data_IF_103574864626
#
_entry.id   IF_103574864626
#
_cell.length_a   1.000
_cell.length_b   1.000
_cell.length_c   1.000
_cell.angle_alpha   90.00
_cell.angle_beta   90.00
_cell.angle_gamma   90.00
#
_symmetry.space_group_name_H-M   'P 1'
#
loop_
_entity.id
_entity.type
_entity.pdbx_description
1 polymer ?
#
# COMPACT_ATOMS: atom_id res chain seq x y z
N UNK A 1 -70.32 77.31 -30.10
CA UNK A 1 -70.92 75.90 -30.19
C UNK A 1 -69.96 75.31 -30.13
N UNK A 2 -69.77 73.97 -29.32
CA UNK A 2 -70.21 73.87 -27.95
C UNK A 2 -68.90 72.75 -27.87
N UNK A 3 -68.68 72.25 -26.61
CA UNK A 3 -67.55 71.36 -25.66
C UNK A 3 -68.25 69.87 -26.24
N UNK A 4 -66.62 68.92 -25.67
CA UNK A 4 -67.04 67.83 -25.59
C UNK A 4 -65.65 67.10 -25.18
N UNK A 5 -65.46 66.87 -23.59
CA UNK A 5 -64.74 65.74 -22.64
C UNK A 5 -63.26 65.15 -23.04
N UNK A 6 -62.61 65.43 -22.35
CA UNK A 6 -61.32 64.54 -22.37
C UNK A 6 -61.17 63.04 -22.51
N UNK A 7 -60.02 62.32 -22.88
CA UNK A 7 -60.26 61.07 -22.77
C UNK A 7 -58.56 60.77 -21.96
N UNK A 8 -58.39 60.36 -20.77
CA UNK A 8 -57.02 60.08 -20.32
C UNK A 8 -56.32 59.35 -20.97
N UNK A 9 -54.83 59.35 -20.48
CA UNK A 9 -53.63 58.30 -21.24
C UNK A 9 -53.98 56.91 -19.90
N UNK A 10 -54.32 56.13 -21.01
CA UNK A 10 -54.47 54.56 -20.32
C UNK A 10 -53.54 53.69 -21.25
N UNK A 11 -52.40 54.02 -21.13
CA UNK A 11 -51.24 53.06 -21.07
C UNK A 11 -51.14 52.29 -19.88
N UNK A 12 -52.27 50.82 -20.62
CA UNK A 12 -52.23 49.72 -19.62
C UNK A 12 -51.05 49.32 -19.45
N UNK A 13 -49.73 49.43 -18.46
CA UNK A 13 -48.78 48.65 -18.38
C UNK A 13 -49.77 47.25 -18.04
N UNK A 14 -49.36 46.08 -18.71
CA UNK A 14 -49.88 44.48 -18.24
C UNK A 14 -48.09 44.07 -17.00
N UNK A 15 -48.94 44.62 -15.97
CA UNK A 15 -48.35 44.42 -14.55
C UNK A 15 -49.27 43.13 -14.32
N UNK A 16 -48.71 41.62 -14.45
CA UNK A 16 -49.35 40.42 -14.08
C UNK A 16 -48.13 39.17 -14.47
N UNK A 17 -47.21 39.69 -14.06
CA UNK A 17 -46.05 38.93 -14.15
C UNK A 17 -46.44 37.58 -12.96
N UNK A 18 -46.92 36.58 -12.96
CA UNK A 18 -47.34 35.15 -11.88
C UNK A 18 -45.61 34.74 -12.09
N UNK A 19 -44.93 34.94 -11.09
CA UNK A 19 -43.65 34.46 -11.02
C UNK A 19 -43.77 33.71 -10.69
N UNK A 20 -43.36 32.07 -12.03
CA UNK A 20 -43.04 30.87 -11.11
C UNK A 20 -41.90 30.62 -10.34
N UNK A 21 -42.52 29.60 -9.09
CA UNK A 21 -41.86 29.32 -8.22
C UNK A 21 -40.80 29.53 -8.36
N UNK A 22 -39.79 30.47 -7.45
CA UNK A 22 -38.33 30.06 -7.58
C UNK A 22 -37.41 28.70 -7.60
N UNK A 23 -38.38 27.84 -6.70
CA UNK A 23 -38.18 26.61 -7.00
C UNK A 23 -38.34 25.51 -8.30
N UNK A 24 -39.19 26.54 -9.33
CA UNK A 24 -39.31 25.56 -10.70
C UNK A 24 -38.08 26.08 -11.92
N UNK A 25 -37.10 27.29 -11.57
CA UNK A 25 -36.22 27.74 -12.01
C UNK A 25 -35.31 26.63 -11.56
N UNK A 26 -34.81 26.49 -10.45
CA UNK A 26 -34.41 25.02 -9.94
C UNK A 26 -34.58 24.19 -10.72
N UNK A 27 -35.13 23.33 -10.78
CA UNK A 27 -35.54 22.37 -11.29
C UNK A 27 -35.09 22.04 -12.73
N UNK A 28 -35.86 23.21 -13.44
CA UNK A 28 -35.39 22.98 -15.13
C UNK A 28 -34.11 23.35 -15.25
N UNK A 29 -33.02 23.79 -14.09
CA UNK A 29 -31.37 23.78 -14.56
C UNK A 29 -30.83 22.58 -14.59
N UNK A 30 -31.79 22.03 -13.12
CA UNK A 30 -31.30 20.76 -12.84
C UNK A 30 -31.08 19.72 -13.47
N UNK A 31 -32.11 19.42 -14.68
CA UNK A 31 -32.78 18.60 -15.39
C UNK A 31 -32.14 19.05 -16.83
N UNK A 32 -31.76 20.43 -17.14
CA UNK A 32 -30.78 20.45 -18.22
C UNK A 32 -29.45 20.37 -18.24
N UNK A 33 -28.81 20.35 -16.75
CA UNK A 33 -27.49 20.16 -16.23
C UNK A 33 -27.38 19.11 -14.99
N UNK A 34 -27.77 18.30 -15.38
CA UNK A 34 -27.71 17.18 -14.03
C UNK A 34 -26.21 17.00 -13.54
N UNK A 35 -25.34 17.18 -14.05
CA UNK A 35 -23.66 17.14 -13.26
C UNK A 35 -23.71 18.75 -13.20
N UNK A 36 -24.07 19.23 -13.26
CA UNK A 36 -24.38 20.60 -12.60
C UNK A 36 -24.85 20.69 -11.21
N UNK A 37 -26.02 19.82 -11.08
CA UNK A 37 -26.46 19.69 -9.45
C UNK A 37 -24.76 20.02 -8.76
N UNK A 38 -25.65 20.81 -7.48
CA UNK A 38 -23.87 20.90 -6.33
C UNK A 38 -25.08 21.11 -4.76
N UNK A 39 -23.93 20.35 -4.09
CA UNK A 39 -24.30 20.04 -2.83
C UNK A 39 -23.16 21.33 -1.86
N UNK A 40 -23.34 22.23 -0.89
CA UNK A 40 -22.71 22.77 0.17
C UNK A 40 -21.76 21.66 0.80
N UNK A 41 -20.58 21.78 0.85
CA UNK A 41 -19.74 21.42 1.90
C UNK A 41 -18.70 22.63 2.78
N UNK A 42 -19.30 23.22 3.63
CA UNK A 42 -18.36 23.77 4.68
C UNK A 42 -18.87 24.84 3.80
N UNK A 43 -17.76 25.78 3.02
CA UNK A 43 -17.92 27.43 2.53
C UNK A 43 -17.76 27.53 0.80
N UNK A 44 -17.50 25.68 0.34
CA UNK A 44 -17.64 25.32 -0.95
C UNK A 44 -19.07 24.74 -1.32
N UNK A 45 -19.18 24.60 -2.75
CA UNK A 45 -19.73 23.33 -3.77
C UNK A 45 -19.40 22.45 -4.24
N UNK A 46 -19.48 21.38 -3.76
CA UNK A 46 -19.24 20.42 -4.79
C UNK A 46 -20.86 19.87 -6.18
N UNK A 47 -20.22 19.98 -7.33
CA UNK A 47 -21.00 19.37 -8.29
C UNK A 47 -20.80 18.07 -8.32
N UNK A 48 -22.42 17.59 -8.59
CA UNK A 48 -21.86 15.75 -9.13
C UNK A 48 -21.06 15.65 -10.34
N UNK A 49 -20.49 16.51 -10.66
CA UNK A 49 -19.35 16.22 -11.68
C UNK A 49 -17.99 16.01 -11.12
N UNK A 50 -17.94 16.13 -9.55
CA UNK A 50 -16.86 16.55 -9.11
C UNK A 50 -15.70 18.44 -8.78
N UNK A 51 -16.57 18.92 -9.96
CA UNK A 51 -16.23 20.14 -9.61
C UNK A 51 -16.65 21.01 -8.04
N UNK A 52 -15.13 21.08 -7.42
CA UNK A 52 -15.53 22.59 -6.45
C UNK A 52 -15.80 23.86 -6.89
N UNK A 53 -16.59 24.18 -6.41
CA UNK A 53 -17.17 25.79 -6.62
C UNK A 53 -17.43 26.61 -5.58
N UNK A 54 -17.07 28.13 -5.40
CA UNK A 54 -17.87 28.66 -4.62
C UNK A 54 -18.69 29.49 -5.01
N UNK A 55 -19.88 30.61 -3.95
CA UNK A 55 -20.30 31.22 -4.66
C UNK A 55 -19.53 32.81 -4.46
N UNK A 56 -20.29 33.64 -5.41
CA UNK A 56 -19.65 34.96 -4.81
C UNK A 56 -19.89 35.96 -3.64
N UNK A 57 -19.26 36.67 -3.02
CA UNK A 57 -19.22 37.54 -2.04
C UNK A 57 -20.96 37.91 -2.22
N UNK A 58 -21.42 38.15 -0.99
CA UNK A 58 -22.91 39.32 -1.24
C UNK A 58 -23.87 38.10 -1.94
N UNK A 59 -23.87 36.87 -2.57
CA UNK A 59 -24.92 35.91 -3.17
C UNK A 59 -26.18 35.60 -2.09
N UNK A 60 -27.19 35.83 -2.91
CA UNK A 60 -28.64 35.52 -2.20
C UNK A 60 -28.66 34.25 -1.78
N UNK A 61 -28.22 33.33 -2.53
CA UNK A 61 -28.01 31.56 -2.65
C UNK A 61 -27.04 31.52 -1.27
N UNK A 62 -26.40 32.15 -0.53
CA UNK A 62 -25.82 31.71 0.57
C UNK A 62 -26.36 31.36 1.70
N UNK A 63 -26.11 29.89 2.04
CA UNK A 63 -27.37 29.06 3.19
C UNK A 63 -27.98 28.21 2.69
N UNK A 64 -27.96 28.34 1.04
CA UNK A 64 -28.81 27.26 0.39
C UNK A 64 -27.92 25.76 0.37
N UNK A 65 -28.44 24.60 0.77
CA UNK A 65 -27.90 23.44 1.05
C UNK A 65 -27.71 22.78 -0.65
N UNK A 66 -28.75 22.74 -1.76
CA UNK A 66 -28.43 22.47 -2.87
C UNK A 66 -28.78 23.84 -3.44
N UNK A 67 -27.67 23.17 -4.97
CA UNK A 67 -28.24 24.35 -6.07
C UNK A 67 -28.26 23.79 -7.14
N UNK A 68 -28.96 24.22 -7.90
CA UNK A 68 -28.80 23.76 -9.56
C UNK A 68 -27.97 24.79 -10.45
N UNK A 69 -26.65 24.33 -10.85
CA UNK A 69 -25.79 25.82 -11.20
C UNK A 69 -26.07 25.66 -12.78
N UNK A 70 -26.12 26.78 -13.40
CA UNK A 70 -26.25 27.31 -14.92
C UNK A 70 -25.10 27.51 -15.01
N UNK A 71 -23.84 28.23 -14.84
CA UNK A 71 -22.96 28.49 -15.16
C UNK A 71 -21.83 28.75 -13.65
N UNK A 72 -20.77 28.10 -14.15
CA UNK A 72 -19.83 28.48 -13.46
C UNK A 72 -18.45 29.22 -14.18
N UNK A 73 -17.64 29.68 -13.67
CA UNK A 73 -16.66 30.41 -14.22
C UNK A 73 -15.41 29.99 -13.72
N UNK A 74 -13.58 29.54 -14.27
CA UNK A 74 -12.80 29.80 -13.83
C UNK A 74 -12.30 31.22 -13.31
N UNK A 75 -11.92 31.14 -11.89
CA UNK A 75 -11.26 32.05 -11.57
C UNK A 75 -10.19 31.96 -10.78
N UNK A 76 -9.14 32.60 -10.57
CA UNK A 76 -7.85 32.88 -9.44
C UNK A 76 -7.95 34.25 -8.25
N UNK A 77 -7.03 33.67 -7.53
CA UNK A 77 -6.74 34.90 -6.55
C UNK A 77 -8.10 34.33 -5.78
N UNK A 78 -8.41 35.25 -4.50
CA UNK A 78 -9.25 35.26 -3.06
C UNK A 78 -10.38 34.60 -3.86
N UNK A 79 -11.24 35.50 -4.87
CA UNK A 79 -12.61 35.06 -5.43
C UNK A 79 -12.53 33.62 -5.66
N UNK A 80 -11.53 32.82 -5.77
CA UNK A 80 -12.10 31.30 -6.28
C UNK A 80 -12.16 30.27 -5.36
N UNK A 81 -11.61 31.07 -3.94
CA UNK A 81 -11.10 29.51 -2.98
C UNK A 81 -10.00 28.11 -3.04
N UNK A 82 -10.71 27.54 -2.54
CA UNK A 82 -9.37 26.41 -2.81
C UNK A 82 -9.59 25.86 -4.41
N UNK A 83 -11.06 26.10 -4.73
CA UNK A 83 -11.80 25.37 -5.78
C UNK A 83 -11.49 25.92 -7.37
N UNK A 84 -10.81 26.87 -6.95
CA UNK A 84 -10.85 27.16 -8.75
C UNK A 84 -11.75 27.59 -9.63
N UNK A 85 -12.80 27.61 -9.09
CA UNK A 85 -13.92 28.22 -9.90
C UNK A 85 -14.93 28.88 -9.22
N UNK A 86 -15.96 29.64 -9.36
CA UNK A 86 -16.85 30.51 -9.12
C UNK A 86 -18.46 30.06 -9.80
N UNK A 87 -19.61 29.76 -9.37
CA UNK A 87 -20.58 29.98 -9.39
C UNK A 87 -21.43 31.29 -9.89
N UNK A 88 -21.16 31.43 -11.36
CA UNK A 88 -22.32 32.57 -11.89
C UNK A 88 -23.45 33.42 -11.93
N UNK A 89 -24.05 31.90 -12.24
CA UNK A 89 -25.68 31.50 -12.07
C UNK A 89 -26.11 30.16 -11.58
N UNK A 90 -26.78 30.67 -10.94
CA UNK A 90 -27.12 29.00 -9.75
C UNK A 90 -29.07 29.76 -9.60
N UNK A 91 -29.51 28.59 -9.15
CA UNK A 91 -30.87 28.71 -8.37
C UNK A 91 -30.84 27.58 -6.70
N UNK A 92 -31.79 28.15 -6.09
CA UNK A 92 -31.84 26.88 -5.17
C UNK A 92 -32.27 26.34 -5.48
N UNK A 93 -32.43 24.90 -5.23
CA UNK A 93 -33.02 23.65 -5.46
C UNK A 93 -33.69 22.56 -4.16
N UNK A 94 -34.61 22.17 -4.01
CA UNK A 94 -34.85 21.19 -3.29
C UNK A 94 -34.21 19.85 -3.51
N UNK A 95 -34.05 19.26 -2.06
CA UNK A 95 -33.29 17.96 -1.98
C UNK A 95 -33.88 17.23 -3.13
N UNK A 96 -35.25 16.78 -3.38
CA UNK A 96 -36.27 16.09 -3.89
C UNK A 96 -35.77 16.19 -5.38
N UNK A 97 -35.81 17.65 -5.70
CA UNK A 97 -35.68 17.86 -7.15
C UNK A 97 -34.19 17.73 -7.04
N UNK A 98 -33.50 17.76 -6.67
CA UNK A 98 -31.74 17.76 -7.35
C UNK A 98 -31.72 15.87 -7.37
N UNK A 99 -32.37 15.33 -6.57
CA UNK A 99 -32.15 13.66 -6.61
C UNK A 99 -33.29 12.94 -7.81
N UNK A 100 -34.27 13.68 -8.16
CA UNK A 100 -35.09 12.94 -9.41
C UNK A 100 -34.16 13.55 -10.60
N UNK A 101 -34.04 15.06 -10.59
CA UNK A 101 -33.22 15.43 -11.69
C UNK A 101 -31.95 15.12 -12.29
N UNK A 102 -31.40 14.61 -11.31
CA UNK A 102 -29.99 13.58 -11.64
C UNK A 102 -29.91 12.61 -11.31
N UNK A 103 -30.76 11.39 -10.85
CA UNK A 103 -31.09 10.15 -10.42
C UNK A 103 -30.65 9.37 -11.45
N UNK A 104 -29.86 9.40 -12.36
CA UNK A 104 -28.90 8.45 -13.32
C UNK A 104 -27.70 8.69 -12.78
N UNK A 105 -27.36 9.75 -12.52
CA UNK A 105 -25.92 9.97 -11.70
C UNK A 105 -26.18 9.31 -9.76
N UNK A 106 -27.05 8.76 -9.41
CA UNK A 106 -27.19 8.19 -8.21
C UNK A 106 -26.47 6.61 -8.21
N UNK A 107 -25.57 6.37 -7.53
CA UNK A 107 -25.11 5.23 -7.33
C UNK A 107 -24.78 4.50 -5.89
N UNK A 108 -24.68 3.29 -5.18
CA UNK A 108 -24.63 2.72 -3.83
C UNK A 108 -23.15 2.04 -3.90
N UNK A 109 -22.57 2.34 -3.81
CA UNK A 109 -21.18 1.52 -3.81
C UNK A 109 -20.93 1.30 -2.39
N UNK A 110 -20.20 -0.30 -2.50
CA UNK A 110 -19.65 -0.29 -1.19
C UNK A 110 -18.12 -0.12 -1.56
N UNK A 111 -17.37 0.70 -0.53
CA UNK A 111 -15.99 0.96 -0.62
C UNK A 111 -15.10 0.18 0.69
N UNK A 112 -14.55 -0.63 0.80
CA UNK A 112 -13.46 -0.98 1.79
C UNK A 112 -11.99 -0.52 1.72
N UNK A 113 -11.36 -0.70 3.24
CA UNK A 113 -10.10 -0.24 3.31
C UNK A 113 -9.64 -0.99 3.64
N UNK A 114 -8.21 -1.82 3.87
CA UNK A 114 -7.29 -2.34 4.75
C UNK A 114 -6.23 -1.65 5.19
N UNK A 115 -6.13 -1.97 6.60
CA UNK A 115 -5.33 -0.92 7.69
C UNK A 115 -5.17 -2.36 9.21
N UNK A 116 -3.47 -2.29 9.34
CA UNK A 116 -3.42 -2.82 10.03
C UNK A 116 -4.26 -4.25 10.64
N UNK A 117 -3.91 -5.26 9.62
CA UNK A 117 -5.08 -6.43 9.65
C UNK A 117 -6.23 -6.55 10.03
N UNK A 118 -6.94 -5.35 9.54
CA UNK A 118 -8.59 -5.08 9.77
C UNK A 118 -9.16 -4.46 8.35
N UNK A 119 -10.14 -5.23 7.83
CA UNK A 119 -10.78 -4.27 7.04
C UNK A 119 -12.06 -3.81 7.36
N UNK A 120 -12.13 -2.05 7.05
CA UNK A 120 -13.64 -1.54 7.15
C UNK A 120 -13.87 -1.02 5.74
N UNK A 121 -15.50 -1.56 6.39
CA UNK A 121 -16.50 -1.10 5.04
C UNK A 121 -17.49 0.13 4.82
N UNK A 122 -17.77 0.68 4.11
CA UNK A 122 -18.48 1.73 3.90
C UNK A 122 -19.37 1.40 2.97
N UNK A 123 -20.56 1.76 2.94
CA UNK A 123 -21.61 2.00 1.64
C UNK A 123 -21.95 3.18 1.68
N UNK A 124 -21.95 4.01 0.51
CA UNK A 124 -21.83 5.12 0.08
C UNK A 124 -22.47 5.30 -1.32
N UNK A 125 -23.83 6.01 -0.79
CA UNK A 125 -24.62 7.00 -2.01
C UNK A 125 -24.26 7.80 -2.08
N UNK A 126 -24.30 8.51 -3.46
CA UNK A 126 -23.91 9.36 -3.71
C UNK A 126 -24.49 9.80 -5.32
N UNK A 127 -24.18 10.87 -5.60
CA UNK A 127 -25.14 11.78 -6.71
C UNK A 127 -23.93 12.68 -7.76
N UNK A 128 -23.21 11.47 -8.51
CA UNK A 128 -22.31 11.80 -9.01
C UNK A 128 -20.87 11.54 -8.16
N UNK A 129 -20.24 12.60 -7.83
CA UNK A 129 -19.31 12.95 -6.93
C UNK A 129 -19.75 13.74 -5.51
N UNK A 130 -21.21 13.86 -5.15
CA UNK A 130 -21.49 14.72 -3.86
C UNK A 130 -22.02 13.26 -3.43
N UNK A 131 -21.43 12.73 -2.49
CA UNK A 131 -21.65 12.35 -0.89
C UNK A 131 -22.63 12.09 -0.47
N UNK A 132 -23.95 11.40 -0.68
CA UNK A 132 -25.27 11.63 0.07
C UNK A 132 -25.71 11.22 1.34
N UNK A 133 -24.99 9.94 1.30
CA UNK A 133 -24.45 9.13 3.24
C UNK A 133 -23.29 8.33 3.18
N UNK A 134 -22.68 7.61 4.11
CA UNK A 134 -21.91 6.86 4.45
C UNK A 134 -22.22 6.13 5.29
N UNK A 135 -22.82 5.04 5.41
CA UNK A 135 -22.80 4.18 6.88
C UNK A 135 -21.92 2.74 6.18
N UNK A 136 -21.28 2.45 7.38
CA UNK A 136 -20.73 1.50 7.94
C UNK A 136 -21.13 0.43 7.45
N UNK A 137 -20.49 -1.01 6.92
CA UNK A 137 -20.80 -1.95 6.88
C UNK A 137 -20.08 -2.89 6.76
N UNK A 138 -20.17 -4.39 6.82
CA UNK A 138 -19.16 -5.17 6.58
C UNK A 138 -18.87 -5.20 5.63
N UNK A 139 -17.67 -5.67 4.86
CA UNK A 139 -17.44 -5.38 3.72
C UNK A 139 -17.53 -7.23 3.20
N UNK A 140 -17.75 -6.75 1.74
CA UNK A 140 -18.12 -8.50 0.99
C UNK A 140 -16.69 -8.46 0.72
N UNK A 141 -16.43 -9.99 0.42
CA UNK A 141 -15.32 -10.83 -0.19
C UNK A 141 -14.87 -9.83 -1.17
N UNK A 142 -15.63 -9.30 -2.57
CA UNK A 142 -14.92 -8.53 -3.43
C UNK A 142 -14.29 -7.01 -3.19
N UNK A 143 -15.13 -6.74 -2.12
CA UNK A 143 -14.39 -5.10 -1.76
C UNK A 143 -13.23 -5.43 -0.87
N UNK A 144 -13.35 -6.98 0.10
CA UNK A 144 -11.92 -7.31 0.74
C UNK A 144 -10.69 -7.68 -0.27
N UNK A 145 -10.84 -8.34 -1.38
CA UNK A 145 -9.97 -8.51 -2.43
C UNK A 145 -9.45 -7.63 -3.33
N UNK A 146 -10.08 -5.73 -3.21
CA UNK A 146 -9.93 -4.92 -3.92
C UNK A 146 -8.85 -4.11 -2.93
N UNK A 147 -9.61 -3.89 -1.90
CA UNK A 147 -9.14 -2.90 -0.60
C UNK A 147 -7.43 -3.72 -0.19
N UNK A 148 -7.53 -5.43 0.00
CA UNK A 148 -5.78 -5.69 0.00
C UNK A 148 -4.75 -5.86 -1.33
N UNK A 149 -5.77 -5.70 -1.91
CA UNK A 149 -4.79 -5.66 -3.38
C UNK A 149 -4.34 -4.22 -3.55
N UNK A 150 -4.86 -3.25 -3.32
CA UNK A 150 -4.03 -1.74 -3.27
C UNK A 150 -3.66 -2.06 -2.44
N UNK A 151 -3.78 -2.44 -1.01
CA UNK A 151 -2.81 -2.19 -0.24
C UNK A 151 -1.33 -3.12 -0.59
N UNK A 152 -1.32 -3.86 -0.96
CA UNK A 152 -0.60 -5.14 -1.30
C UNK A 152 0.24 -4.31 -2.47
N UNK A 153 -0.13 -3.59 -3.67
CA UNK A 153 0.57 -2.69 -4.90
C UNK A 153 1.22 -1.91 -4.03
N UNK A 154 0.59 -0.83 -3.10
CA UNK A 154 1.10 0.33 -2.60
C UNK A 154 2.14 -0.18 -1.39
N UNK A 155 1.77 -0.92 -0.61
CA UNK A 155 2.94 -1.49 0.24
C UNK A 155 3.85 -2.06 0.20
N UNK A 156 3.84 -2.62 -0.99
CA UNK A 156 4.43 -4.78 -0.93
C UNK A 156 3.55 -5.41 0.55
N UNK A 157 4.28 -6.47 0.54
CA UNK A 157 4.51 -7.53 1.30
C UNK A 157 4.04 -6.42 2.82
N UNK A 158 5.16 -5.58 3.13
CA UNK A 158 4.60 -4.87 4.39
C UNK A 158 3.67 -4.20 4.40
N UNK A 159 2.64 -3.93 3.95
CA UNK A 159 1.31 -3.68 3.99
C UNK A 159 0.14 -4.68 4.88
N UNK A 160 0.92 -6.34 4.50
CA UNK A 160 0.04 -7.14 5.06
C UNK A 160 0.30 -6.82 6.73
N UNK A 161 1.44 -6.83 7.32
CA UNK A 161 2.16 -6.45 8.42
C UNK A 161 2.35 -8.12 8.89
N UNK A 162 3.67 -8.76 8.42
CA UNK A 162 4.17 -10.19 8.09
C UNK A 162 4.60 -10.42 9.66
N UNK A 163 4.97 -11.58 10.35
CA UNK A 163 6.16 -11.51 11.04
C UNK A 163 7.68 -12.17 10.52
N UNK A 164 8.21 -11.83 11.01
CA UNK A 164 9.76 -12.18 10.92
C UNK A 164 9.96 -13.37 9.63
N UNK A 165 8.86 -14.51 10.28
CA UNK A 165 9.53 -15.84 9.61
C UNK A 165 8.84 -15.81 8.05
N UNK A 166 7.55 -14.77 8.29
CA UNK A 166 6.76 -14.53 6.69
C UNK A 166 7.28 -13.95 5.80
N UNK A 167 8.13 -12.49 6.21
CA UNK A 167 8.79 -11.95 5.50
C UNK A 167 10.45 -12.63 5.32
N UNK A 168 11.10 -13.26 5.47
CA UNK A 168 11.97 -14.46 5.85
C UNK A 168 11.80 -15.39 4.33
N UNK A 169 10.70 -15.65 4.49
CA UNK A 169 10.00 -16.91 3.78
C UNK A 169 9.67 -15.96 1.96
N UNK A 170 9.31 -15.20 2.21
CA UNK A 170 8.68 -14.25 1.24
C UNK A 170 10.50 -13.67 0.81
N UNK A 171 11.64 -13.46 1.22
CA UNK A 171 12.56 -12.89 0.40
C UNK A 171 13.42 -14.18 0.15
N UNK A 172 13.22 -15.60 0.77
CA UNK A 172 13.34 -16.80 0.17
C UNK A 172 13.24 -16.80 -1.25
N UNK A 173 11.77 -16.53 -1.43
CA UNK A 173 10.72 -16.84 -2.36
C UNK A 173 11.33 -16.24 -3.36
N UNK A 174 11.91 -15.03 -3.07
CA UNK A 174 12.38 -13.76 -4.41
C UNK A 174 13.57 -13.78 -4.37
N UNK A 175 14.34 -14.60 -3.69
CA UNK A 175 15.94 -15.03 -3.81
C UNK A 175 15.66 -16.15 -5.29
N UNK A 176 14.51 -17.42 -4.72
CA UNK A 176 14.46 -18.16 -5.54
C UNK A 176 14.29 -18.01 -6.95
N UNK A 177 13.09 -17.19 -7.69
CA UNK A 177 12.35 -16.72 -8.18
C UNK A 177 13.76 -15.94 -9.68
N UNK A 178 14.48 -14.61 -8.42
CA UNK A 178 15.72 -14.15 -9.48
C UNK A 178 16.58 -14.64 -9.86
N UNK A 179 16.71 -16.19 -8.93
CA UNK A 179 18.46 -16.96 -9.32
C UNK A 179 17.89 -18.30 -10.43
N UNK A 180 17.15 -18.42 -10.21
CA UNK A 180 16.66 -19.57 -10.72
C UNK A 180 15.41 -19.69 -11.35
N UNK A 181 15.01 -18.49 -11.84
CA UNK A 181 13.71 -18.58 -12.62
C UNK A 181 12.05 -19.68 -12.14
N UNK A 182 11.83 -20.08 -13.52
CA UNK A 182 10.44 -20.91 -13.76
C UNK A 182 11.14 -22.40 -13.00
N UNK A 183 10.24 -22.92 -11.79
CA UNK A 183 8.74 -22.49 -11.95
C UNK A 183 8.98 -21.70 -10.58
N UNK A 184 9.96 -21.31 -10.35
CA UNK A 184 9.53 -20.10 -8.68
C UNK A 184 8.96 -19.17 -9.03
N UNK A 185 7.84 -18.93 -8.33
CA UNK A 185 6.75 -18.00 -8.30
C UNK A 185 7.36 -16.42 -8.40
N UNK A 186 7.02 -15.27 -9.25
CA UNK A 186 7.37 -14.01 -8.96
C UNK A 186 6.41 -13.47 -7.86
N UNK A 187 6.90 -12.50 -6.62
CA UNK A 187 6.63 -12.25 -5.19
C UNK A 187 6.85 -10.96 -5.13
N UNK A 188 6.57 -10.16 -6.17
CA UNK A 188 6.62 -8.48 -6.17
C UNK A 188 5.19 -8.05 -6.18
N UNK A 189 5.14 -7.11 -5.75
CA UNK A 189 4.00 -6.06 -4.96
C UNK A 189 2.50 -6.92 -6.31
N UNK A 190 2.88 -6.32 -7.38
CA UNK A 190 2.37 -6.59 -8.10
C UNK A 190 1.74 -8.08 -8.68
N UNK A 191 2.80 -8.96 -8.28
CA UNK A 191 2.28 -10.34 -8.84
C UNK A 191 1.71 -10.99 -7.89
N UNK A 192 1.79 -10.79 -6.26
CA UNK A 192 0.87 -10.88 -5.33
C UNK A 192 -0.35 -10.10 -5.52
N UNK A 193 -0.32 -9.03 -5.64
CA UNK A 193 -1.94 -8.39 -5.68
C UNK A 193 -2.94 -9.06 -6.74
N UNK A 194 -2.04 -9.56 -8.08
CA UNK A 194 -2.93 -10.14 -8.88
C UNK A 194 -3.10 -11.58 -8.62
N UNK A 195 -2.41 -12.26 -7.91
CA UNK A 195 -3.01 -13.60 -7.41
C UNK A 195 -3.66 -13.59 -5.81
N UNK A 196 -3.79 -12.27 -5.43
CA UNK A 196 -4.08 -12.88 -3.72
C UNK A 196 -5.14 -13.64 -3.58
N UNK A 197 -6.28 -14.62 -4.50
CA UNK A 197 -7.14 -15.19 -4.04
C UNK A 197 -6.55 -16.63 -3.86
N UNK A 198 -5.87 -16.84 -4.90
CA UNK A 198 -4.94 -18.22 -4.80
C UNK A 198 -4.05 -18.32 -3.56
N UNK A 199 -3.36 -17.49 -3.14
CA UNK A 199 -2.44 -17.67 -1.74
C UNK A 199 -3.36 -17.01 -0.64
N UNK A 200 -4.25 -16.26 -0.58
CA UNK A 200 -4.28 -15.47 0.50
C UNK A 200 -5.77 -15.61 0.80
N UNK A 201 -6.83 -16.66 -0.20
CA UNK A 201 -8.33 -16.39 0.02
C UNK A 201 -8.69 -16.95 0.90
N UNK A 202 -8.19 -17.98 2.20
CA UNK A 202 -8.59 -17.75 3.27
C UNK A 202 -9.41 -17.08 3.98
N UNK A 203 -7.76 -15.77 4.29
CA UNK A 203 -7.69 -15.09 4.98
C UNK A 203 -7.88 -14.10 4.57
N UNK A 204 -8.67 -13.80 3.05
CA UNK A 204 -10.00 -12.74 2.52
C UNK A 204 -10.97 -13.01 3.12
N UNK A 205 -11.44 -14.40 3.12
CA UNK A 205 -12.74 -14.74 4.00
C UNK A 205 -13.14 -14.61 5.14
N UNK A 206 -12.04 -14.63 5.86
CA UNK A 206 -11.84 -14.43 7.40
C UNK A 206 -11.85 -13.15 7.10
N UNK A 207 -11.33 -12.48 6.68
CA UNK A 207 -11.80 -10.56 6.94
C UNK A 207 -13.31 -10.27 6.38
N UNK A 208 -13.44 -11.08 4.93
CA UNK A 208 -15.17 -10.25 5.09
C UNK A 208 -16.12 -10.54 5.71
N UNK A 209 -16.14 -11.86 6.83
CA UNK A 209 -16.57 -12.56 7.71
C UNK A 209 -16.36 -11.05 9.41
N UNK A 210 -15.60 -10.01 9.24
CA UNK A 210 -15.36 -9.44 10.33
C UNK A 210 -14.30 -10.24 11.24
N UNK A 211 -13.95 -10.98 10.75
CA UNK A 211 -12.57 -11.26 11.33
C UNK A 211 -10.90 -10.16 11.06
N UNK A 212 -9.60 -10.46 12.16
CA UNK A 212 -8.40 -10.01 11.58
C UNK A 212 -7.46 -10.64 10.83
N UNK A 213 -6.62 -10.23 10.13
CA UNK A 213 -5.32 -10.86 9.64
C UNK A 213 -4.33 -10.87 10.65
N UNK A 214 -3.45 -11.48 11.03
CA UNK A 214 -2.26 -11.64 11.92
C UNK A 214 -1.63 -11.94 11.08
N UNK A 215 0.35 -11.00 11.57
CA UNK A 215 1.36 -11.40 10.56
C UNK A 215 1.75 -12.93 10.08
N UNK A 216 1.29 -13.67 11.75
CA UNK A 216 1.38 -15.08 11.28
C UNK A 216 1.01 -15.96 10.60
N UNK A 217 -0.19 -15.36 10.05
CA UNK A 217 -1.24 -16.10 8.81
C UNK A 217 -0.49 -16.01 7.46
N UNK A 218 0.61 -14.67 7.52
CA UNK A 218 1.05 -14.68 5.93
C UNK A 218 2.21 -15.81 5.54
N UNK A 219 2.63 -16.21 6.30
CA UNK A 219 3.89 -17.65 6.68
C UNK A 219 3.08 -18.71 5.65
N UNK A 220 2.42 -18.97 6.34
CA UNK A 220 1.35 -20.08 6.02
C UNK A 220 0.94 -19.99 4.27
N UNK A 221 0.40 -19.32 3.98
CA UNK A 221 -0.39 -18.42 3.01
C UNK A 221 0.80 -18.61 1.91
N UNK A 222 1.76 -17.76 1.64
CA UNK A 222 2.81 -17.60 0.97
C UNK A 222 3.08 -19.03 0.40
N UNK A 223 2.96 -19.96 1.56
CA UNK A 223 3.88 -21.24 1.40
C UNK A 223 2.44 -22.07 0.13
N UNK A 224 1.35 -21.76 -0.10
CA UNK A 224 0.69 -22.00 -1.38
C UNK A 224 1.19 -21.52 -2.58
N UNK A 225 2.14 -20.95 -2.87
CA UNK A 225 2.50 -20.29 -3.75
C UNK A 225 3.59 -21.30 -4.36
N UNK A 226 4.38 -21.83 -3.23
CA UNK A 226 5.22 -22.80 -3.17
C UNK A 226 5.22 -24.41 -4.56
N UNK A 227 6.05 -23.92 -5.50
CA UNK A 227 5.61 -24.94 -7.02
C UNK A 227 6.26 -26.27 -6.66
N UNK A 228 5.06 -27.10 -7.14
CA UNK A 228 5.31 -29.04 -6.83
C UNK A 228 5.26 -29.25 -8.28
N UNK A 229 7.03 -30.09 -8.03
CA UNK A 229 7.71 -30.66 -7.18
C UNK A 229 8.76 -30.47 -6.85
N UNK A 230 9.34 -28.89 -7.12
CA UNK A 230 10.15 -28.03 -6.56
C UNK A 230 10.45 -27.94 -5.40
N UNK A 231 9.11 -27.19 -4.91
CA UNK A 231 9.15 -27.09 -3.33
C UNK A 231 9.85 -28.17 -1.85
N UNK A 232 10.08 -29.33 -2.65
CA UNK A 232 10.83 -30.18 -2.33
C UNK A 232 11.93 -29.92 -1.95
N UNK A 233 12.89 -29.29 -2.54
CA UNK A 233 14.50 -28.77 -2.84
C UNK A 233 14.19 -27.41 -2.21
N UNK A 234 13.27 -26.78 -1.36
CA UNK A 234 13.47 -25.27 -1.32
C UNK A 234 14.38 -25.17 -0.38
N UNK A 235 14.38 -25.63 1.11
CA UNK A 235 15.41 -25.41 1.95
C UNK A 235 16.88 -26.02 1.96
N UNK A 236 16.76 -26.75 0.52
CA UNK A 236 18.24 -27.43 0.60
C UNK A 236 18.70 -25.98 -0.72
N UNK A 237 17.99 -25.40 -1.67
CA UNK A 237 18.43 -24.40 -2.49
C UNK A 237 18.22 -23.32 -2.19
N UNK A 238 18.01 -22.87 -0.55
CA UNK A 238 17.68 -21.43 -0.28
C UNK A 238 17.39 -21.65 1.24
N UNK A 239 18.12 -22.28 1.69
CA UNK A 239 17.81 -22.19 3.42
C UNK A 239 17.57 -21.34 4.36
N UNK A 240 17.01 -21.50 5.47
CA UNK A 240 16.70 -20.78 6.11
C UNK A 240 17.79 -20.38 7.11
N UNK A 241 19.00 -21.51 7.19
CA UNK A 241 20.08 -21.75 8.24
C UNK A 241 21.03 -22.68 7.43
N UNK A 242 22.38 -21.70 7.01
CA UNK A 242 23.50 -22.61 7.16
C UNK A 242 23.99 -23.38 8.11
N UNK A 243 24.89 -24.42 7.98
CA UNK A 243 25.58 -25.38 8.99
C UNK A 243 27.19 -24.88 8.52
N UNK A 244 27.47 -24.60 9.80
CA UNK A 244 29.24 -24.06 9.51
C UNK A 244 29.86 -25.37 9.85
N UNK A 245 31.32 -25.46 9.87
CA UNK A 245 32.03 -26.87 9.80
C UNK A 245 32.05 -27.01 11.65
N UNK A 246 31.84 -26.27 12.26
CA UNK A 246 31.70 -26.74 13.92
C UNK A 246 30.52 -27.43 13.97
N UNK A 247 29.52 -27.86 13.11
CA UNK A 247 28.32 -28.37 12.82
C UNK A 247 27.27 -27.61 13.79
N UNK A 248 27.35 -26.05 14.11
CA UNK A 248 26.54 -25.21 14.63
C UNK A 248 25.16 -24.20 13.20
N UNK A 249 24.23 -24.05 13.42
CA UNK A 249 23.59 -24.22 12.41
C UNK A 249 23.39 -22.06 12.77
N UNK A 250 23.38 -21.27 11.83
CA UNK A 250 22.80 -19.82 11.73
C UNK A 250 22.22 -19.78 10.73
N UNK A 251 21.25 -18.49 11.34
CA UNK A 251 20.33 -18.28 9.99
C UNK A 251 21.18 -17.66 9.37
N UNK A 252 20.30 -17.50 7.50
CA UNK A 252 21.06 -16.74 6.72
C UNK A 252 19.93 -15.86 6.46
N UNK A 253 20.65 -14.17 6.67
CA UNK A 253 20.08 -13.32 6.60
C UNK A 253 19.82 -12.71 5.01
N UNK A 254 18.28 -12.70 4.13
CA UNK A 254 18.12 -12.66 3.23
C UNK A 254 17.87 -11.25 2.80
N UNK A 255 18.44 -10.64 1.33
CA UNK A 255 18.18 -9.00 0.83
C UNK A 255 16.69 -9.00 0.76
N UNK A 256 16.42 -7.76 1.40
CA UNK A 256 15.03 -7.52 0.00
C UNK A 256 14.99 -7.60 -1.35
N UNK A 257 14.05 -7.51 -1.49
CA UNK A 257 13.35 -8.08 -3.22
C UNK A 257 14.19 -6.87 -4.02
N UNK A 258 15.30 -7.00 -4.70
CA UNK A 258 15.40 -6.02 -6.03
C UNK A 258 16.64 -5.01 -5.77
N UNK A 259 17.01 -5.54 -4.20
CA UNK A 259 18.00 -4.97 -3.65
C UNK A 259 19.55 -4.78 -4.48
N UNK A 260 19.53 -6.04 -5.20
CA UNK A 260 21.17 -6.30 -5.45
C UNK A 260 22.15 -6.56 -4.21
N UNK A 261 21.72 -6.91 -3.31
CA UNK A 261 22.33 -7.07 -2.13
C UNK A 261 22.19 -8.86 -2.08
N UNK A 262 23.55 -9.31 -1.37
CA UNK A 262 24.10 -10.71 -1.42
C UNK A 262 23.12 -11.30 0.28
N UNK A 263 22.89 -12.59 -0.02
CA UNK A 263 21.95 -13.06 2.01
C UNK A 263 23.64 -12.87 2.50
N UNK A 264 23.30 -13.05 3.70
CA UNK A 264 24.15 -12.47 4.92
C UNK A 264 24.44 -13.90 5.74
N UNK A 265 25.52 -14.48 5.97
CA UNK A 265 25.76 -15.19 7.35
C UNK A 265 26.57 -14.38 8.32
N UNK A 266 26.03 -14.07 9.35
CA UNK A 266 27.33 -13.89 10.73
C UNK A 266 27.21 -14.78 11.80
N UNK A 267 28.49 -15.01 11.63
CA UNK A 267 28.87 -15.83 12.14
C UNK A 267 30.16 -16.00 13.23
N UNK A 268 30.57 -16.89 14.14
CA UNK A 268 31.81 -16.50 15.01
C UNK A 268 32.95 -17.30 13.81
N UNK A 269 34.40 -16.30 13.55
CA UNK A 269 35.45 -16.75 13.33
C UNK A 269 35.97 -18.29 13.20
N UNK A 270 35.66 -18.40 14.44
CA UNK A 270 36.37 -19.74 14.64
C UNK A 270 35.75 -21.11 14.77
N UNK A 271 34.31 -20.80 14.27
CA UNK A 271 33.43 -21.89 13.76
C UNK A 271 33.83 -21.76 12.24
N UNK A 272 34.27 -20.96 11.44
CA UNK A 272 34.65 -21.28 9.93
C UNK A 272 35.78 -21.48 9.60
N UNK A 273 36.71 -22.44 10.60
CA UNK A 273 37.42 -22.84 10.60
C UNK A 273 37.73 -24.24 10.11
N UNK A 274 38.75 -24.74 8.87
CA UNK A 274 38.48 -25.90 8.23
C UNK A 274 37.42 -25.14 6.82
N UNK A 275 36.72 -24.43 6.45
CA UNK A 275 36.73 -23.79 5.24
C UNK A 275 36.97 -23.30 4.82
N UNK A 276 37.17 -24.37 3.42
CA UNK A 276 38.15 -23.56 2.58
C UNK A 276 37.49 -22.38 1.12
N UNK A 277 36.38 -22.67 1.00
CA UNK A 277 36.07 -21.62 0.10
C UNK A 277 34.59 -20.97 0.94
N UNK A 278 33.92 -20.27 0.24
CA UNK A 278 32.83 -19.44 0.82
C UNK A 278 31.20 -20.15 1.01
N UNK A 279 30.54 -20.39 1.37
CA UNK A 279 29.44 -21.15 1.00
C UNK A 279 28.59 -20.87 -0.22
N UNK A 280 27.73 -21.37 -0.83
CA UNK A 280 26.95 -21.20 -1.58
C UNK A 280 25.91 -21.46 -2.15
N UNK A 281 24.13 -20.98 -2.48
CA UNK A 281 23.48 -20.96 -2.15
C UNK A 281 22.68 -20.93 -3.97
N UNK A 282 21.60 -21.86 -4.01
CA UNK A 282 20.18 -22.06 -5.24
C UNK A 282 21.60 -22.59 -6.32
N UNK A 283 22.34 -23.53 -5.98
CA UNK A 283 22.85 -24.73 -6.76
C UNK A 283 24.59 -24.45 -7.10
N UNK A 284 24.60 -23.23 -6.20
CA UNK A 284 25.93 -22.57 -6.24
C UNK A 284 26.26 -21.25 -7.15
N UNK A 285 25.06 -20.61 -7.46
CA UNK A 285 24.91 -19.43 -8.52
C UNK A 285 25.72 -18.68 -7.23
N UNK A 286 24.79 -18.28 -6.14
CA UNK A 286 24.45 -17.21 -5.11
C UNK A 286 25.73 -17.49 -4.00
N UNK A 287 26.56 -16.39 -4.19
CA UNK A 287 27.55 -16.08 -2.64
C UNK A 287 27.21 -15.85 -1.64
N UNK A 288 27.13 -16.44 -0.71
CA UNK A 288 26.67 -15.78 0.87
C UNK A 288 27.73 -14.77 1.48
N UNK A 289 27.72 -13.79 1.46
CA UNK A 289 28.34 -13.01 2.42
C UNK A 289 28.28 -13.36 3.96
N UNK A 290 29.93 -13.86 4.19
CA UNK A 290 30.07 -13.85 5.11
C UNK A 290 30.46 -12.55 6.38
N UNK A 291 29.91 -12.51 7.05
CA UNK A 291 30.21 -11.38 8.27
C UNK A 291 30.57 -12.08 9.64
N UNK A 292 32.36 -12.16 9.18
CA UNK A 292 33.02 -12.93 10.53
C UNK A 292 33.00 -12.34 11.66
N UNK A 293 32.23 -12.73 12.72
CA UNK A 293 32.54 -12.27 14.32
C UNK A 293 33.52 -12.86 15.11
N UNK A 294 33.56 -12.05 15.81
CA UNK A 294 34.58 -12.51 17.22
C UNK A 294 33.86 -12.95 18.05
N UNK A 295 34.30 -13.91 19.39
CA UNK A 295 33.68 -14.77 20.13
C UNK A 295 32.57 -14.06 21.29
N UNK A 296 32.51 -12.85 21.03
CA UNK A 296 31.97 -12.01 21.74
C UNK A 296 30.64 -11.30 20.70
N UNK A 297 30.85 -12.00 19.39
CA UNK A 297 30.04 -11.67 18.33
C UNK A 297 30.19 -10.01 18.13
N UNK A 298 31.60 -9.67 17.79
CA UNK A 298 31.62 -8.10 17.57
C UNK A 298 32.35 -8.32 15.83
N UNK A 299 31.23 -7.18 14.91
CA UNK A 299 32.29 -7.68 13.79
C UNK A 299 33.97 -7.31 13.58
N UNK A 300 34.61 -8.52 12.84
CA UNK A 300 35.61 -8.44 12.44
C UNK A 300 36.11 -8.17 10.96
N UNK A 301 35.47 -8.93 10.19
CA UNK A 301 35.97 -8.86 8.72
C UNK A 301 34.22 -9.06 8.19
N UNK A 302 34.15 -8.72 6.99
CA UNK A 302 33.16 -9.42 5.77
C UNK A 302 33.63 -9.51 4.70
N UNK A 303 33.52 -10.59 4.23
CA UNK A 303 33.88 -11.28 3.14
C UNK A 303 33.01 -12.41 2.28
N UNK A 304 32.78 -12.43 0.97
CA UNK A 304 32.42 -13.00 -0.32
C UNK A 304 33.61 -14.58 -0.57
N UNK A 305 34.38 -14.03 0.02
CA UNK A 305 35.73 -14.95 -0.69
C UNK A 305 36.61 -15.56 0.72
N UNK A 306 36.03 -16.43 1.32
CA UNK A 306 36.93 -17.08 3.19
C UNK A 306 38.41 -17.19 2.47
N UNK A 307 38.37 -18.10 1.17
CA UNK A 307 39.75 -18.79 0.99
C UNK A 307 40.56 -17.26 0.92
N UNK A 308 40.80 -15.94 -0.17
CA UNK A 308 41.43 -14.88 -0.01
C UNK A 308 41.32 -14.25 1.24
N UNK A 309 40.07 -14.25 2.42
CA UNK A 309 40.34 -13.63 3.74
C UNK A 309 41.13 -14.82 4.66
N UNK A 310 41.61 -15.98 4.87
CA UNK A 310 42.40 -16.98 5.41
C UNK A 310 44.28 -16.47 5.04
N UNK A 311 43.98 -16.03 3.66
CA UNK A 311 45.22 -16.08 2.71
C UNK A 311 46.19 -14.85 3.60
N UNK A 312 45.21 -13.45 3.57
CA UNK A 312 45.58 -12.37 3.25
C UNK A 312 45.41 -11.44 4.46
N UNK A 313 43.79 -11.46 4.92
CA UNK A 313 43.38 -10.55 5.98
C UNK A 313 43.27 -11.53 7.54
N UNK A 314 43.62 -12.76 7.41
CA UNK A 314 43.26 -13.60 8.98
C UNK A 314 44.57 -13.37 9.75
N UNK A 315 45.66 -13.37 9.13
CA UNK A 315 46.78 -13.28 9.96
C UNK A 315 47.15 -11.77 10.51
N UNK A 316 46.30 -10.42 10.40
CA UNK A 316 45.73 -9.70 10.96
C UNK A 316 45.39 -9.79 12.17
N UNK A 317 44.23 -10.18 11.69
CA UNK A 317 43.27 -10.80 12.53
C UNK A 317 43.47 -11.58 13.57
N UNK A 318 44.32 -12.68 13.46
CA UNK A 318 44.68 -13.46 14.61
C UNK A 318 45.68 -12.79 15.32
N UNK A 319 46.97 -11.75 14.93
CA UNK A 319 47.27 -11.19 15.65
C UNK A 319 46.67 -10.20 16.72
N UNK A 320 45.72 -9.50 16.00
CA UNK A 320 45.00 -8.70 17.11
C UNK A 320 44.05 -9.57 18.06
N UNK A 321 43.19 -10.81 17.61
CA UNK A 321 42.29 -11.51 18.45
C UNK A 321 43.28 -12.37 19.62
N UNK A 322 44.64 -12.81 19.54
CA UNK A 322 45.09 -13.32 20.24
C UNK A 322 45.16 -12.75 21.42
N UNK A 323 45.30 -11.58 21.49
CA UNK A 323 45.25 -10.72 22.30
C UNK A 323 44.32 -9.98 23.64
N UNK A 324 43.33 -10.36 22.38
CA UNK A 324 42.08 -9.84 23.03
C UNK A 324 41.17 -11.35 23.55
N UNK A 325 41.64 -12.62 23.63
CA UNK A 325 40.79 -13.12 23.32
C UNK A 325 41.39 -14.49 23.61
N UNK A 326 42.63 -14.75 24.40
CA UNK A 326 43.60 -15.79 24.46
C UNK A 326 43.33 -17.11 25.16
N UNK A 327 42.16 -17.02 25.31
CA UNK A 327 41.17 -18.48 25.46
C UNK A 327 40.58 -19.19 24.95
N UNK A 328 41.04 -18.76 23.49
CA UNK A 328 40.55 -18.73 22.12
C UNK A 328 40.83 -19.72 20.94
N UNK A 329 40.79 -20.46 20.21
CA UNK A 329 41.67 -20.93 19.33
C UNK A 329 41.99 -20.22 18.02
N UNK A 330 43.77 -19.77 17.71
CA UNK A 330 43.57 -18.96 16.84
C UNK A 330 45.11 -19.54 15.90
N UNK A 331 44.46 -20.71 15.18
CA UNK A 331 45.65 -21.30 14.29
C UNK A 331 46.38 -20.62 13.33
N UNK A 332 46.98 -21.38 13.30
CA UNK A 332 48.24 -20.39 12.01
C UNK A 332 47.99 -20.98 10.72
N UNK A 333 47.22 -22.67 10.59
CA UNK A 333 46.73 -22.42 9.24
C UNK A 333 44.93 -22.58 10.07
N UNK A 334 44.55 -21.89 9.31
CA UNK A 334 42.98 -22.10 9.47
C UNK A 334 42.08 -22.67 8.76
N UNK A 335 42.50 -22.90 7.89
CA UNK A 335 42.02 -24.51 6.70
C UNK A 335 41.95 -25.33 6.96
N UNK A 336 42.75 -26.29 8.03
CA UNK A 336 43.29 -27.50 8.32
C UNK A 336 43.19 -27.86 9.16
N UNK A 337 42.48 -26.23 10.68
CA UNK A 337 42.45 -26.30 11.89
C UNK A 337 40.88 -27.14 11.72
N UNK A 338 40.64 -27.69 12.82
CA UNK A 338 39.41 -28.34 13.41
C UNK A 338 38.69 -26.92 13.95
N UNK A 339 37.11 -26.90 13.48
CA UNK A 339 36.52 -25.75 14.00
C UNK A 339 35.76 -26.15 15.19
N UNK A 340 35.35 -25.02 16.25
CA UNK A 340 35.31 -25.14 17.26
C UNK A 340 34.42 -24.23 17.71
N UNK A 341 32.93 -24.32 18.49
CA UNK A 341 32.40 -23.32 19.24
C UNK A 341 33.26 -22.75 20.89
N UNK A 342 34.21 -23.56 21.30
CA UNK A 342 34.29 -23.96 22.31
C UNK A 342 35.77 -22.87 23.03
N UNK A 343 36.13 -22.58 23.59
CA UNK A 343 37.69 -22.59 24.01
C UNK A 343 38.36 -23.71 24.26
N UNK A 344 39.66 -23.24 24.26
CA UNK A 344 40.71 -24.02 24.23
C UNK A 344 40.95 -25.16 25.65
N UNK A 345 40.52 -24.83 26.56
CA UNK A 345 39.80 -25.69 28.26
C UNK A 345 39.08 -26.40 27.63
N UNK A 346 38.49 -27.15 26.12
CA UNK A 346 37.34 -28.03 26.20
C UNK A 346 37.86 -28.84 24.99
N UNK A 347 38.44 -28.79 24.61
CA UNK A 347 39.23 -29.73 23.29
C UNK A 347 39.67 -30.76 23.96
#
# INVERSE_FOLDING_TARGET
SGGGHGVGDDRRALSGGAGYPDDAVGLVVALAHPDRVARRRGDQYTLASGTGAVLPPGSALTGHEWLAVAEVGRASGRAAGEAGAVIRAAAALRVDDALDAASHLVDDDETASFSGGALTGRRVRRLGAIELSSTPVRPSYASAVDAVSAAVRAGGLAALNPDDDADTLWRRLALAHSVLGEPWPDVSSDALAERLEEWLGPELATLATGGKMAGRDIGPALKRLLPWPEAGRFDELVPERLTVPSSSSYRVDYPLPDSGDAPVLAVKLQECFGWTASPRICDGRVPVTVHLLSPAGRPLAVTRDLEFFWREAYPGVRAEMRGRYPKHPWPEDPMSAEPTRHTNRRR
#
